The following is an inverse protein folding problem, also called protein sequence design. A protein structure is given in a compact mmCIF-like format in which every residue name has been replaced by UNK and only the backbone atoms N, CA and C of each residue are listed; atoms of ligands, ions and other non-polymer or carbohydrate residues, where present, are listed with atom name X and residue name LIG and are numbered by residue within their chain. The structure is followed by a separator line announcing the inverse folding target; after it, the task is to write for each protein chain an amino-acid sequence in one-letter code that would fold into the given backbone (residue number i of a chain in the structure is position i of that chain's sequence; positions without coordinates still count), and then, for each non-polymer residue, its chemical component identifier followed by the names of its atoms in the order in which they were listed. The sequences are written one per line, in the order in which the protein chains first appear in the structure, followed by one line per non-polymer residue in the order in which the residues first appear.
data_IF_345182186463
#
_entry.id   IF_345182186463
#
_cell.length_a   1.000
_cell.length_b   1.000
_cell.length_c   1.000
_cell.angle_alpha   90.00
_cell.angle_beta   90.00
_cell.angle_gamma   90.00
#
_symmetry.space_group_name_H-M   'P 1'
#
loop_
_entity.id
_entity.type
_entity.pdbx_description
1 polymer ?
#
# COMPACT_ATOMS: atom_id res chain seq x y z
N UNK A 1 -1.16 38.54 -5.94
CA UNK A 1 -1.17 37.54 -4.82
C UNK A 1 -2.51 37.60 -4.89
N UNK A 2 -3.29 36.27 -5.21
CA UNK A 2 -4.68 36.12 -5.05
C UNK A 2 -5.04 35.67 -4.01
N UNK A 3 -5.81 36.70 -3.57
CA UNK A 3 -6.82 36.22 -2.24
C UNK A 3 -7.24 34.88 -1.65
N UNK A 4 -6.74 34.34 -1.42
CA UNK A 4 -6.66 32.74 -1.40
C UNK A 4 -7.18 32.11 0.14
N UNK A 5 -7.93 33.51 0.73
CA UNK A 5 -8.56 33.28 2.23
C UNK A 5 -10.03 32.51 1.46
N UNK A 6 -10.77 32.58 0.86
CA UNK A 6 -11.88 32.83 0.23
C UNK A 6 -11.96 30.71 -0.18
N UNK A 7 -10.60 30.33 -0.46
CA UNK A 7 -10.31 28.67 -0.68
C UNK A 7 -9.57 27.94 0.63
N UNK A 8 -9.80 28.34 1.40
CA UNK A 8 -9.19 28.07 2.66
C UNK A 8 -10.00 27.04 3.51
N UNK A 9 -9.61 25.66 3.37
CA UNK A 9 -10.66 24.95 4.33
C UNK A 9 -10.41 24.65 5.85
N UNK A 10 -8.94 25.81 6.10
CA UNK A 10 -8.59 25.12 7.76
C UNK A 10 -9.37 25.14 8.89
N UNK A 11 -10.31 25.44 8.59
CA UNK A 11 -11.34 26.37 9.61
C UNK A 11 -12.14 25.60 10.29
N UNK A 12 -12.40 24.52 9.38
CA UNK A 12 -12.81 23.68 9.75
C UNK A 12 -12.58 21.74 8.93
N UNK A 13 -11.72 21.70 8.25
CA UNK A 13 -10.84 20.50 8.20
C UNK A 13 -9.64 20.23 8.63
N UNK A 14 -9.74 19.49 9.60
CA UNK A 14 -9.01 18.70 10.09
C UNK A 14 -8.48 17.31 10.54
N UNK A 15 -8.13 16.70 9.47
CA UNK A 15 -7.50 15.20 9.04
C UNK A 15 -7.33 14.09 10.00
N UNK A 16 -6.70 15.23 10.95
CA UNK A 16 -5.95 14.46 12.23
C UNK A 16 -7.29 14.35 13.73
N UNK A 17 -8.21 15.48 13.74
CA UNK A 17 -8.86 15.58 14.36
C UNK A 17 -10.07 14.04 14.65
N UNK A 18 -10.07 13.36 16.09
CA UNK A 18 -10.65 12.48 16.28
C UNK A 18 -12.18 12.37 15.55
N UNK A 19 -13.46 13.41 15.77
CA UNK A 19 -14.48 13.80 15.08
C UNK A 19 -14.49 13.57 13.24
N UNK A 20 -13.27 13.79 12.56
CA UNK A 20 -13.11 13.41 11.66
C UNK A 20 -12.84 12.04 11.03
N UNK A 21 -11.99 11.76 12.06
CA UNK A 21 -11.35 10.11 11.56
C UNK A 21 -12.45 9.29 12.09
N UNK A 22 -13.71 9.13 13.39
CA UNK A 22 -14.27 8.59 13.42
C UNK A 22 -15.71 8.45 12.78
N UNK A 23 -15.89 9.53 11.49
CA UNK A 23 -16.84 10.06 10.97
C UNK A 23 -16.66 11.29 10.34
N UNK A 24 -15.89 10.90 9.25
CA UNK A 24 -15.23 11.84 7.99
C UNK A 24 -16.26 12.19 6.91
N UNK A 25 -17.79 11.33 6.65
CA UNK A 25 -18.66 11.75 5.64
C UNK A 25 -19.24 13.52 6.11
N UNK A 26 -19.83 14.15 7.00
CA UNK A 26 -19.77 15.19 7.12
C UNK A 26 -19.07 16.13 6.17
N UNK A 27 -17.88 16.51 6.45
CA UNK A 27 -16.67 17.23 6.36
C UNK A 27 -16.58 16.63 4.77
N UNK A 28 -16.19 15.61 4.34
CA UNK A 28 -15.75 15.50 3.21
C UNK A 28 -17.43 15.96 2.11
N UNK A 29 -18.59 15.25 2.88
CA UNK A 29 -19.65 16.31 1.66
C UNK A 29 -19.70 17.59 1.60
N UNK A 30 -19.60 18.64 2.77
CA UNK A 30 -19.23 19.73 2.77
C UNK A 30 -18.19 20.47 2.08
N UNK A 31 -17.11 19.53 1.71
CA UNK A 31 -15.76 19.46 0.87
C UNK A 31 -16.46 19.40 -0.61
N UNK A 32 -16.76 18.26 -0.84
CA UNK A 32 -17.09 18.13 -2.28
C UNK A 32 -18.26 19.23 -2.83
N UNK A 33 -18.88 19.71 -1.81
CA UNK A 33 -20.68 20.13 -2.27
C UNK A 33 -19.71 21.73 -2.55
N UNK A 34 -18.94 22.32 -1.49
CA UNK A 34 -18.74 23.99 -1.16
C UNK A 34 -17.54 24.08 -1.72
N UNK A 35 -16.46 23.22 -1.50
CA UNK A 35 -15.20 23.70 -1.92
C UNK A 35 -14.11 22.28 -2.63
N UNK A 36 -15.09 22.19 -3.72
CA UNK A 36 -14.56 20.86 -4.62
C UNK A 36 -13.10 21.08 -5.31
N UNK A 37 -12.67 22.12 -5.42
CA UNK A 37 -11.10 22.69 -5.40
C UNK A 37 -11.27 23.96 -4.35
N UNK A 38 -10.14 23.20 -3.15
CA UNK A 38 -9.49 24.40 -2.30
C UNK A 38 -8.15 23.91 -1.91
N UNK A 39 -7.43 24.98 -0.78
CA UNK A 39 -6.62 24.85 -0.48
C UNK A 39 -6.71 25.10 0.94
N UNK A 40 -5.53 23.78 1.50
CA UNK A 40 -5.81 23.12 2.80
C UNK A 40 -3.85 24.24 3.18
N UNK A 41 -3.68 24.90 4.19
CA UNK A 41 -2.43 25.73 4.23
C UNK A 41 -1.73 24.91 4.97
N UNK A 42 -2.32 23.83 6.14
CA UNK A 42 -1.31 23.49 7.21
C UNK A 42 -0.91 22.18 6.21
N UNK A 43 -0.58 22.00 5.21
CA UNK A 43 -0.05 20.51 4.69
C UNK A 43 0.52 21.53 2.90
N UNK A 44 0.29 22.48 3.54
CA UNK A 44 0.46 23.06 1.73
C UNK A 44 0.21 22.78 0.80
N UNK A 45 -1.32 21.71 0.67
CA UNK A 45 -1.85 21.34 -0.46
C UNK A 45 -2.56 21.46 -1.13
N UNK A 46 -3.19 21.34 -2.63
CA UNK A 46 -4.47 21.83 -2.95
C UNK A 46 -5.17 20.12 -2.99
N UNK A 47 -6.69 20.51 -2.08
CA UNK A 47 -7.57 19.54 -2.14
C UNK A 47 -8.69 19.72 -3.19
N UNK A 48 -8.26 18.26 -3.79
CA UNK A 48 -9.82 18.33 -4.82
C UNK A 48 -10.64 16.98 -4.57
N UNK A 49 -11.59 17.43 -4.45
CA UNK A 49 -12.81 16.75 -3.92
C UNK A 49 -13.49 16.82 -5.16
N UNK A 50 -15.16 15.13 -4.79
CA UNK A 50 -16.17 15.09 -6.23
C UNK A 50 -15.02 14.13 -7.66
N UNK A 51 -16.02 13.05 -7.67
CA UNK A 51 -15.62 12.23 -8.65
C UNK A 51 -14.94 13.05 -9.87
N UNK A 52 -15.56 13.66 -10.87
CA UNK A 52 -15.00 14.07 -12.02
C UNK A 52 -13.62 14.82 -11.78
N UNK A 53 -13.59 15.68 -10.46
CA UNK A 53 -12.10 16.50 -10.54
C UNK A 53 -11.17 15.32 -10.32
N UNK A 54 -11.14 14.91 -9.40
CA UNK A 54 -10.50 13.29 -9.16
C UNK A 54 -10.03 12.98 -10.12
N UNK A 55 -11.44 12.16 -10.89
CA UNK A 55 -10.66 11.66 -12.29
C UNK A 55 -10.29 12.72 -13.24
N UNK A 56 -10.11 13.87 -13.73
CA UNK A 56 -9.43 14.62 -14.56
C UNK A 56 -7.97 14.72 -13.57
N UNK A 57 -7.79 15.03 -12.92
CA UNK A 57 -6.30 15.31 -12.14
C UNK A 57 -5.45 13.82 -12.20
N UNK A 58 -6.19 12.60 -11.87
CA UNK A 58 -5.56 11.69 -12.19
C UNK A 58 -5.09 11.06 -13.73
N UNK A 59 -5.75 11.71 -14.72
CA UNK A 59 -5.61 11.56 -16.19
C UNK A 59 -4.83 12.35 -16.85
N UNK A 60 -4.14 13.89 -15.61
CA UNK A 60 -3.94 15.02 -16.47
C UNK A 60 -2.42 15.11 -16.14
N UNK A 61 -1.80 14.36 -17.15
CA UNK A 61 0.04 14.21 -17.05
C UNK A 61 0.94 15.43 -17.07
N UNK A 62 0.13 16.51 -16.28
CA UNK A 62 1.16 17.58 -15.96
C UNK A 62 0.76 17.66 -14.76
N UNK A 63 0.06 16.82 -14.00
CA UNK A 63 0.32 16.53 -12.02
C UNK A 63 0.96 15.32 -12.35
N UNK A 64 2.23 15.28 -11.65
CA UNK A 64 3.46 14.36 -11.20
C UNK A 64 3.53 13.83 -9.80
N UNK A 65 3.86 12.51 -9.88
CA UNK A 65 3.84 12.10 -8.59
C UNK A 65 5.49 12.19 -8.23
N UNK A 66 6.40 12.42 -8.85
CA UNK A 66 7.87 12.57 -8.62
C UNK A 66 7.55 14.24 -8.19
N UNK A 67 8.33 14.13 -6.94
CA UNK A 67 8.49 14.86 -6.25
C UNK A 67 9.63 15.65 -7.18
N UNK A 68 10.64 15.35 -7.55
CA UNK A 68 11.83 15.77 -7.82
C UNK A 68 11.10 16.71 -9.19
N UNK A 69 10.34 17.02 -9.57
CA UNK A 69 9.52 17.71 -10.17
C UNK A 69 8.85 19.00 -9.92
N UNK A 70 8.82 19.07 -8.66
CA UNK A 70 7.86 20.00 -8.34
C UNK A 70 8.73 21.30 -7.62
N UNK A 71 7.94 22.68 -7.94
CA UNK A 71 8.40 24.06 -8.14
C UNK A 71 9.84 24.39 -6.98
N UNK A 72 8.88 23.88 -5.83
CA UNK A 72 9.97 24.10 -4.65
C UNK A 72 10.27 22.77 -4.12
N UNK A 73 10.44 22.01 -4.94
CA UNK A 73 11.48 20.57 -4.19
C UNK A 73 12.77 20.91 -3.85
N UNK A 74 13.61 20.14 -2.60
CA UNK A 74 15.09 19.94 -2.17
C UNK A 74 15.91 19.74 -3.64
N UNK A 75 16.93 19.79 -3.33
CA UNK A 75 17.89 19.12 -4.42
C UNK A 75 18.04 17.97 -4.38
N UNK A 76 17.78 16.83 -5.41
CA UNK A 76 18.25 15.67 -5.26
C UNK A 76 19.43 15.15 -4.79
N UNK A 77 19.62 14.54 -3.75
CA UNK A 77 20.53 13.77 -2.78
C UNK A 77 20.91 12.78 -4.38
N UNK A 78 22.70 13.11 -3.85
CA UNK A 78 23.57 11.96 -4.54
C UNK A 78 23.29 10.60 -4.33
N UNK A 79 22.96 9.75 -4.79
CA UNK A 79 23.16 7.85 -4.84
C UNK A 79 23.81 7.43 -3.76
N UNK A 80 24.99 8.16 -3.46
CA UNK A 80 26.08 7.68 -2.92
C UNK A 80 25.90 8.03 -1.57
N UNK A 81 25.09 9.40 -0.89
CA UNK A 81 24.48 9.78 0.21
C UNK A 81 23.14 9.47 0.53
N UNK A 82 22.19 8.65 -0.64
CA UNK A 82 20.80 8.28 0.14
C UNK A 82 21.48 6.66 1.01
N UNK A 83 20.99 6.85 1.96
CA UNK A 83 20.42 5.69 3.14
C UNK A 83 19.81 4.59 1.86
N UNK A 84 19.60 3.41 3.21
CA UNK A 84 18.72 2.51 2.25
C UNK A 84 17.37 2.44 2.10
N UNK A 85 16.66 3.08 2.83
CA UNK A 85 15.14 3.77 3.09
C UNK A 85 14.81 4.48 1.95
N UNK A 86 15.85 5.47 1.55
CA UNK A 86 15.81 6.55 0.38
C UNK A 86 15.95 5.97 -1.24
N UNK A 87 16.97 4.80 -1.06
CA UNK A 87 17.73 4.22 -2.14
C UNK A 87 16.18 3.43 -2.68
N UNK A 88 15.62 2.38 -1.79
CA UNK A 88 14.46 1.80 -1.67
C UNK A 88 13.54 2.62 -2.73
N UNK A 89 13.04 3.85 -1.96
CA UNK A 89 11.73 4.78 -2.48
C UNK A 89 12.37 5.21 -3.97
N UNK A 90 13.54 6.00 -4.14
CA UNK A 90 13.40 6.11 -4.85
C UNK A 90 13.78 5.03 -6.50
N UNK A 91 13.59 3.52 -6.12
CA UNK A 91 13.21 3.11 -7.27
C UNK A 91 11.39 2.20 -7.54
N UNK A 92 10.90 2.71 -6.46
CA UNK A 92 9.97 2.52 -5.82
C UNK A 92 8.66 2.90 -7.36
N UNK A 93 7.58 1.69 -7.57
CA UNK A 93 6.68 2.43 -8.62
C UNK A 93 5.86 3.68 -8.61
N UNK A 94 5.65 3.67 -7.13
CA UNK A 94 5.32 5.36 -6.26
C UNK A 94 5.52 6.34 -7.18
N UNK A 95 7.37 6.45 -6.85
CA UNK A 95 8.02 7.71 -6.69
C UNK A 95 9.06 8.09 -8.43
N UNK A 96 8.85 6.72 -9.07
CA UNK A 96 9.25 6.69 -10.47
C UNK A 96 8.74 8.13 -11.36
N UNK A 97 9.81 8.47 -12.14
CA UNK A 97 9.05 9.39 -13.19
C UNK A 97 8.04 8.25 -14.12
N UNK A 98 7.99 8.88 -15.23
CA UNK A 98 6.56 7.91 -16.41
C UNK A 98 7.43 7.29 -17.09
N UNK A 99 8.67 7.46 -17.56
CA UNK A 99 9.66 6.23 -17.94
C UNK A 99 9.88 5.30 -17.47
N UNK A 100 10.72 5.01 -16.52
CA UNK A 100 11.05 3.91 -15.54
C UNK A 100 9.83 3.62 -14.84
N UNK A 101 8.63 3.95 -14.63
CA UNK A 101 7.56 3.56 -13.85
C UNK A 101 6.95 2.51 -15.43
N UNK A 102 6.59 3.15 -16.44
CA UNK A 102 6.14 2.53 -17.25
C UNK A 102 7.03 0.74 -17.70
N UNK A 103 8.45 0.85 -17.39
CA UNK A 103 9.04 -0.31 -17.82
C UNK A 103 8.91 -1.04 -16.63
N UNK A 104 9.39 -0.52 -15.32
CA UNK A 104 9.02 -1.63 -14.35
C UNK A 104 7.68 -1.95 -14.34
N UNK A 105 7.11 -1.26 -14.54
CA UNK A 105 5.62 -1.92 -14.53
C UNK A 105 5.75 -2.84 -15.45
N UNK A 106 5.91 -2.90 -16.72
CA UNK A 106 6.31 -4.26 -17.80
C UNK A 106 6.61 -5.40 -17.79
N UNK A 107 7.88 -5.16 -16.81
CA UNK A 107 8.44 -6.15 -16.37
C UNK A 107 8.33 -6.88 -14.99
N UNK A 108 7.02 -6.46 -14.17
CA UNK A 108 6.36 -7.02 -12.85
C UNK A 108 5.14 -7.36 -13.46
N UNK A 109 4.53 -6.93 -14.24
CA UNK A 109 2.65 -7.53 -15.03
C UNK A 109 3.32 -9.32 -15.02
N UNK A 110 4.03 -9.56 -15.35
CA UNK A 110 3.74 -11.47 -15.64
C UNK A 110 3.91 -12.29 -14.08
N UNK A 111 4.57 -11.53 -13.30
CA UNK A 111 3.95 -11.84 -11.66
C UNK A 111 3.04 -11.51 -11.17
N UNK A 112 2.02 -11.11 -11.90
CA UNK A 112 0.55 -10.56 -11.58
C UNK A 112 -0.35 -11.38 -12.66
N UNK A 113 0.48 -12.57 -13.23
CA UNK A 113 -0.75 -12.85 -14.10
C UNK A 113 -1.67 -14.05 -13.34
N UNK A 114 -2.76 -14.61 -13.84
CA UNK A 114 -3.80 -15.50 -13.65
C UNK A 114 -3.69 -16.24 -13.03
N UNK A 115 -2.27 -17.10 -13.39
CA UNK A 115 -1.95 -18.74 -13.10
C UNK A 115 -0.89 -18.10 -11.93
N UNK A 116 -0.09 -17.41 -11.32
CA UNK A 116 0.78 -16.81 -10.48
C UNK A 116 -0.46 -16.55 -8.95
N UNK A 117 -1.88 -15.89 -9.57
CA UNK A 117 -2.63 -15.08 -8.51
C UNK A 117 -3.46 -16.80 -7.94
N UNK A 118 -3.33 -17.56 -9.08
CA UNK A 118 -4.67 -18.70 -8.30
C UNK A 118 -3.47 -19.51 -7.37
N UNK A 119 -2.14 -19.75 -8.07
CA UNK A 119 -1.32 -20.14 -7.08
C UNK A 119 -1.13 -19.64 -5.58
N UNK A 120 -1.10 -18.08 -5.70
CA UNK A 120 -1.05 -17.58 -4.04
C UNK A 120 -1.95 -17.83 -3.89
N UNK A 121 -3.67 -17.90 -4.04
CA UNK A 121 -4.61 -17.84 -3.44
C UNK A 121 -4.22 -19.29 -2.72
N UNK A 122 -4.51 -20.36 -3.07
CA UNK A 122 -4.14 -21.19 -2.36
C UNK A 122 -3.26 -21.87 -1.52
N UNK A 123 -2.05 -20.55 -1.53
CA UNK A 123 -1.01 -20.27 -0.15
C UNK A 123 -1.86 -19.63 0.45
N UNK A 124 -2.89 -18.47 0.35
CA UNK A 124 -3.51 -17.60 1.47
C UNK A 124 -4.53 -18.50 1.81
N UNK A 125 -5.27 -19.47 1.09
CA UNK A 125 -6.29 -20.57 1.93
C UNK A 125 -5.48 -21.18 3.35
N UNK A 126 -4.24 -21.75 2.71
CA UNK A 126 -3.49 -22.65 3.68
C UNK A 126 -3.12 -21.71 5.00
N UNK A 127 -2.34 -20.14 4.68
CA UNK A 127 -2.34 -19.34 5.55
C UNK A 127 -3.42 -18.60 6.53
N UNK A 128 -4.46 -18.68 5.97
CA UNK A 128 -5.80 -18.57 6.57
C UNK A 128 -6.46 -19.43 7.88
N UNK A 129 -6.48 -20.64 7.09
CA UNK A 129 -6.77 -22.13 7.76
C UNK A 129 -5.64 -22.06 8.78
N UNK A 130 -4.64 -21.68 9.09
CA UNK A 130 -3.37 -21.92 9.86
C UNK A 130 -3.65 -20.66 11.03
N UNK A 131 -4.22 -19.69 10.28
CA UNK A 131 -4.26 -18.46 11.52
C UNK A 131 -5.41 -18.82 12.64
N UNK A 132 -6.36 -19.39 11.75
CA UNK A 132 -7.87 -19.89 12.56
C UNK A 132 -7.52 -20.92 13.77
N UNK A 133 -6.47 -22.14 13.17
CA UNK A 133 -6.52 -23.15 14.04
C UNK A 133 -5.31 -22.84 14.91
N UNK A 134 -4.56 -21.81 15.06
CA UNK A 134 -3.77 -20.91 15.84
C UNK A 134 -4.53 -20.40 16.83
N UNK A 135 -5.71 -19.47 16.46
CA UNK A 135 -6.63 -18.68 17.45
C UNK A 135 -6.87 -19.70 17.83
N UNK A 136 -7.62 -21.23 17.45
CA UNK A 136 -8.88 -21.81 18.57
C UNK A 136 -10.00 -22.00 18.21
N UNK A 137 -11.12 -22.27 19.42
CA UNK A 137 -12.28 -21.70 19.38
C UNK A 137 -12.72 -21.05 20.69
N UNK A 138 -12.07 -20.29 20.84
CA UNK A 138 -12.53 -18.90 22.09
C UNK A 138 -14.04 -18.03 21.76
N UNK A 139 -14.47 -18.44 22.63
CA UNK A 139 -16.11 -17.82 22.92
C UNK A 139 -16.54 -16.01 21.98
N UNK A 140 -14.75 -15.41 22.00
CA UNK A 140 -14.78 -14.40 21.03
C UNK A 140 -13.67 -14.08 20.82
N UNK A 141 -13.06 -13.09 19.84
CA UNK A 141 -11.60 -13.12 19.69
C UNK A 141 -11.27 -11.44 19.34
N UNK A 142 -10.74 -10.94 19.17
CA UNK A 142 -10.54 -9.11 18.44
C UNK A 142 -9.98 -9.64 16.75
N UNK A 143 -10.86 -9.48 15.77
CA UNK A 143 -10.65 -9.59 14.12
C UNK A 143 -9.70 -9.28 13.90
N UNK A 144 -9.62 -7.60 14.43
CA UNK A 144 -8.31 -7.04 13.59
C UNK A 144 -7.40 -7.15 14.34
N UNK A 145 -6.49 -7.41 15.47
CA UNK A 145 -5.80 -7.85 16.20
C UNK A 145 -4.82 -9.66 15.37
N UNK A 146 -5.73 -10.81 15.60
CA UNK A 146 -5.73 -12.00 15.40
C UNK A 146 -5.85 -12.49 13.74
N UNK A 147 -6.36 -11.44 13.12
CA UNK A 147 -6.54 -11.73 11.42
C UNK A 147 -5.85 -10.48 10.59
N UNK A 148 -6.96 -9.35 10.89
CA UNK A 148 -6.59 -8.33 9.99
C UNK A 148 -5.23 -7.66 9.63
N UNK A 149 -4.89 -7.19 10.75
CA UNK A 149 -3.45 -7.00 11.25
C UNK A 149 -2.53 -7.57 11.03
N UNK A 150 -2.37 -9.43 10.64
CA UNK A 150 -1.45 -10.74 10.53
C UNK A 150 -1.58 -10.80 8.77
N UNK A 151 -2.87 -11.26 8.66
CA UNK A 151 -3.20 -11.37 7.34
C UNK A 151 -1.98 -11.12 6.24
N UNK A 152 -2.56 -9.92 5.50
CA UNK A 152 -1.67 -9.59 4.61
C UNK A 152 -0.11 -9.43 4.53
N UNK A 153 0.66 -8.70 5.68
CA UNK A 153 1.88 -8.85 5.58
C UNK A 153 2.60 -10.50 5.81
N UNK A 154 1.71 -11.62 5.83
CA UNK A 154 2.09 -12.49 5.83
C UNK A 154 1.73 -13.28 4.64
N UNK A 155 0.83 -12.67 3.78
CA UNK A 155 0.36 -13.21 2.53
C UNK A 155 1.28 -12.60 1.68
N UNK A 156 2.04 -11.28 1.64
CA UNK A 156 3.09 -10.88 1.13
C UNK A 156 4.57 -11.76 1.30
N UNK A 157 4.65 -11.93 2.61
CA UNK A 157 5.75 -12.78 2.96
C UNK A 157 5.60 -14.13 1.93
N UNK A 158 4.66 -14.84 2.26
CA UNK A 158 4.07 -16.00 1.51
C UNK A 158 4.49 -16.29 0.02
N UNK A 159 4.00 -14.87 -0.44
CA UNK A 159 4.51 -14.60 -2.11
C UNK A 159 6.16 -14.31 -2.11
N UNK A 160 6.47 -13.67 -1.71
CA UNK A 160 8.05 -13.41 -1.90
C UNK A 160 8.90 -14.89 -1.86
N UNK A 161 8.40 -15.81 -0.77
CA UNK A 161 9.38 -16.72 -0.42
C UNK A 161 9.71 -16.62 0.63
N UNK A 162 9.48 -15.76 1.85
CA UNK A 162 10.46 -15.33 3.29
C UNK A 162 10.04 -16.47 3.95
N UNK A 163 11.02 -16.92 4.69
CA UNK A 163 10.84 -18.42 5.62
C UNK A 163 9.81 -17.46 7.00
N UNK A 164 9.15 -18.48 7.43
CA UNK A 164 8.70 -18.06 8.63
C UNK A 164 9.29 -17.61 10.11
N UNK A 165 10.06 -18.54 10.60
CA UNK A 165 11.39 -17.55 11.02
C UNK A 165 12.08 -16.32 11.08
N UNK A 166 11.80 -15.93 9.59
CA UNK A 166 12.50 -14.18 9.09
C UNK A 166 11.08 -13.50 8.99
N UNK A 167 9.83 -14.17 9.47
CA UNK A 167 8.73 -12.82 9.26
C UNK A 167 8.88 -11.60 9.70
N UNK A 168 9.70 -12.02 11.07
CA UNK A 168 9.82 -10.36 12.48
C UNK A 168 10.26 -9.25 11.40
N UNK A 169 11.42 -10.10 10.63
CA UNK A 169 12.81 -8.80 10.09
C UNK A 169 11.76 -8.55 8.58
N UNK A 170 10.80 -9.23 8.01
CA UNK A 170 10.09 -8.39 6.92
C UNK A 170 8.81 -7.91 7.61
N UNK A 171 8.19 -8.22 8.56
CA UNK A 171 7.05 -6.59 8.97
C UNK A 171 8.01 -6.00 9.51
N UNK A 172 9.24 -5.55 10.04
CA UNK A 172 9.91 -4.64 10.31
C UNK A 172 10.03 -3.84 8.74
N UNK A 173 10.34 -4.50 8.10
CA UNK A 173 10.50 -3.98 6.74
C UNK A 173 9.04 -2.77 6.15
N UNK A 174 8.25 -4.17 6.52
CA UNK A 174 6.71 -3.87 5.66
C UNK A 174 6.88 -2.41 6.44
N UNK A 175 6.83 -2.44 7.98
CA UNK A 175 6.68 -1.34 8.46
C UNK A 175 7.13 -0.08 7.83
N UNK A 176 8.41 0.05 7.95
CA UNK A 176 9.42 0.95 7.30
C UNK A 176 8.78 1.62 5.67
N UNK A 177 8.50 0.61 5.29
CA UNK A 177 7.74 1.43 4.11
C UNK A 177 6.81 1.70 4.14
N UNK A 178 5.76 1.34 4.92
CA UNK A 178 4.30 2.34 4.90
C UNK A 178 4.58 3.35 6.09
N UNK A 179 5.14 3.06 6.97
CA UNK A 179 5.50 4.10 7.93
C UNK A 179 6.21 5.53 7.38
N UNK A 180 6.91 4.89 6.96
CA UNK A 180 8.48 5.79 6.55
C UNK A 180 8.35 6.51 5.40
N UNK A 181 6.58 6.63 4.43
CA UNK A 181 6.31 7.50 3.93
C UNK A 181 5.76 8.89 3.90
N UNK A 182 4.92 8.85 5.80
CA UNK A 182 3.98 9.38 6.42
C UNK A 182 4.98 10.92 6.48
N UNK A 183 4.18 12.15 5.66
CA UNK A 183 4.95 13.33 5.55
C UNK A 183 4.74 14.34 6.96
N UNK A 184 3.79 13.57 7.64
CA UNK A 184 3.66 14.39 8.88
C UNK A 184 4.40 13.39 9.88
N UNK A 185 5.80 12.97 9.88
CA UNK A 185 6.58 12.26 10.91
C UNK A 185 6.95 13.47 11.09
N UNK A 186 8.26 13.96 12.38
CA UNK A 186 9.64 14.03 12.36
C UNK A 186 10.44 13.48 12.17
N UNK A 187 12.05 13.85 12.21
CA UNK A 187 12.87 13.34 11.46
C UNK A 187 13.52 12.38 12.60
N UNK A 188 12.64 12.45 13.76
CA UNK A 188 13.45 11.27 14.67
C UNK A 188 12.82 10.13 14.70
N UNK A 189 10.86 10.43 14.53
CA UNK A 189 9.97 9.25 14.31
C UNK A 189 10.18 8.96 13.08
N UNK A 190 10.66 9.27 11.95
CA UNK A 190 10.68 8.57 10.94
C UNK A 190 12.56 8.18 10.82
N UNK A 191 13.22 7.94 11.43
CA UNK A 191 14.53 7.08 11.56
C UNK A 191 14.13 6.34 12.57
N UNK A 192 13.48 6.43 13.66
CA UNK A 192 12.77 5.09 14.35
C UNK A 192 11.32 3.90 13.46
N UNK A 193 10.84 4.59 12.42
CA UNK A 193 10.39 3.73 11.75
C UNK A 193 11.15 2.92 10.54
N UNK A 194 12.21 3.68 9.82
CA UNK A 194 13.05 2.89 8.82
C UNK A 194 14.17 2.20 9.37
N UNK A 195 14.27 1.78 10.54
CA UNK A 195 15.13 1.53 11.37
C UNK A 195 15.21 -0.37 10.70
N UNK A 196 14.07 -1.10 10.56
CA UNK A 196 14.07 -2.42 9.98
C UNK A 196 14.55 -2.38 8.50
N UNK A 197 14.65 -1.08 7.85
CA UNK A 197 14.60 -0.88 6.49
C UNK A 197 15.79 -1.91 6.16
N UNK A 198 16.68 -1.42 6.61
CA UNK A 198 18.53 -2.24 5.88
C UNK A 198 18.34 -3.73 5.99
N UNK A 199 18.03 -4.36 7.23
CA UNK A 199 18.02 -5.86 6.95
C UNK A 199 17.25 -6.36 6.83
N UNK A 200 15.90 -6.39 6.04
CA UNK A 200 14.81 -5.99 5.44
C UNK A 200 15.26 -6.33 3.98
N UNK A 201 16.05 -5.43 3.58
CA UNK A 201 16.48 -5.42 2.39
C UNK A 201 17.57 -6.32 2.08
N UNK A 202 18.53 -6.47 3.15
CA UNK A 202 19.39 -7.41 3.15
C UNK A 202 19.05 -9.16 2.59
N UNK A 203 17.76 -9.07 3.99
CA UNK A 203 17.12 -10.33 3.58
C UNK A 203 16.63 -11.21 1.84
N UNK A 204 15.90 -9.61 1.92
CA UNK A 204 15.29 -9.49 0.17
C UNK A 204 16.84 -9.73 -0.88
N UNK A 205 17.44 -9.59 -0.87
CA UNK A 205 18.92 -9.38 -1.48
C UNK A 205 19.19 -11.18 -1.47
N UNK A 206 19.52 -11.57 -0.20
CA UNK A 206 19.50 -13.08 -0.23
C UNK A 206 18.70 -13.89 -0.91
N UNK A 207 17.36 -13.91 -1.19
CA UNK A 207 16.45 -14.66 -1.37
C UNK A 207 16.33 -14.51 -2.80
N UNK A 208 16.89 -13.06 -3.61
CA UNK A 208 16.58 -12.78 -4.77
C UNK A 208 17.96 -13.44 -5.24
N UNK A 209 18.98 -13.43 -5.06
CA UNK A 209 20.52 -13.79 -5.22
C UNK A 209 20.38 -15.45 -5.23
N UNK A 210 19.47 -16.44 -4.20
CA UNK A 210 19.32 -17.84 -4.08
C UNK A 210 18.75 -17.98 -5.34
N UNK A 211 17.44 -17.56 -5.47
CA UNK A 211 16.19 -17.48 -6.97
C UNK A 211 16.84 -17.52 -7.78
N UNK A 212 17.88 -16.50 -8.25
CA UNK A 212 18.73 -16.40 -9.24
C UNK A 212 19.59 -17.78 -9.81
N UNK A 213 20.10 -18.10 -8.84
CA UNK A 213 20.94 -19.23 -8.90
C UNK A 213 19.81 -20.76 -8.87
N UNK A 214 18.77 -20.89 -8.77
CA UNK A 214 18.15 -21.77 -8.90
C UNK A 214 16.37 -21.19 -9.25
N UNK A 215 16.57 -20.96 -10.15
CA UNK A 215 14.74 -20.24 -10.40
C UNK A 215 13.68 -21.50 -10.27
N UNK A 216 13.00 -21.17 -10.01
CA UNK A 216 11.32 -21.62 -9.20
C UNK A 216 10.45 -21.01 -10.41
N UNK A 217 8.90 -22.01 -10.00
CA UNK A 217 7.96 -21.46 -10.66
C UNK A 217 7.41 -20.36 -9.57
N UNK A 218 7.85 -19.65 -8.87
CA UNK A 218 6.84 -18.56 -8.26
C UNK A 218 7.47 -17.14 -8.50
N UNK A 219 6.91 -15.96 -7.75
CA UNK A 219 6.74 -14.52 -8.05
C UNK A 219 8.10 -14.09 -8.33
N UNK A 220 9.16 -14.38 -7.34
CA UNK A 220 10.53 -13.72 -7.69
C UNK A 220 11.32 -14.12 -8.72
N UNK A 221 10.88 -15.88 -9.00
CA UNK A 221 11.42 -15.86 -10.17
C UNK A 221 11.24 -15.36 -11.43
N UNK A 222 9.32 -15.39 -11.48
CA UNK A 222 8.87 -14.75 -12.54
C UNK A 222 9.44 -13.36 -12.82
N UNK A 223 10.03 -12.69 -11.87
CA UNK A 223 10.73 -11.22 -12.15
C UNK A 223 11.86 -11.50 -12.19
N UNK A 224 12.70 -12.24 -11.95
CA UNK A 224 13.87 -12.49 -12.42
C UNK A 224 14.23 -13.34 -13.60
N UNK A 225 13.06 -14.11 -14.03
CA UNK A 225 12.84 -14.16 -15.81
C UNK A 225 12.43 -13.09 -16.85
N UNK A 226 11.80 -12.01 -16.33
CA UNK A 226 11.34 -10.60 -16.40
C UNK A 226 12.26 -9.90 -17.63
N UNK A 227 12.18 -9.90 -18.77
CA UNK A 227 12.90 -8.90 -19.72
C UNK A 227 12.18 -8.48 -20.77
N UNK A 228 12.66 -7.16 -21.38
CA UNK A 228 12.19 -6.05 -22.19
C UNK A 228 13.47 -5.50 -22.82
N UNK A 229 13.03 -5.75 -24.34
CA UNK A 229 14.13 -5.13 -25.41
C UNK A 229 15.39 -4.80 -24.57
N UNK A 230 15.88 -6.28 -23.81
CA UNK A 230 17.28 -6.57 -22.90
C UNK A 230 17.62 -6.19 -21.83
N UNK A 231 16.70 -5.20 -21.33
CA UNK A 231 15.87 -4.72 -19.96
C UNK A 231 15.58 -5.81 -18.95
N UNK A 232 16.44 -6.03 -18.16
CA UNK A 232 15.83 -6.67 -16.45
C UNK A 232 15.86 -6.04 -15.28
N UNK A 233 15.23 -6.52 -14.46
CA UNK A 233 15.58 -6.10 -13.14
C UNK A 233 16.91 -6.02 -12.66
N UNK A 234 17.31 -4.97 -11.93
CA UNK A 234 18.47 -4.74 -10.87
C UNK A 234 17.90 -5.79 -9.71
N UNK A 235 18.76 -6.26 -8.76
CA UNK A 235 17.94 -6.61 -7.18
C UNK A 235 17.42 -5.30 -6.49
N UNK A 236 18.29 -3.79 -6.43
CA UNK A 236 17.57 -2.96 -6.16
C UNK A 236 16.02 -2.72 -6.86
N UNK A 237 15.72 -2.82 -8.15
CA UNK A 237 14.48 -2.64 -8.45
C UNK A 237 13.94 -3.82 -7.94
N UNK A 238 13.95 -4.81 -7.53
CA UNK A 238 13.06 -6.32 -7.32
C UNK A 238 12.73 -5.85 -5.90
N UNK A 239 13.61 -5.26 -5.07
CA UNK A 239 13.43 -4.77 -3.40
C UNK A 239 12.72 -3.92 -3.27
N UNK A 240 12.43 -2.76 -4.63
CA UNK A 240 11.75 -1.87 -4.30
C UNK A 240 10.20 -1.96 -5.21
N UNK A 241 10.23 -3.19 -6.01
CA UNK A 241 8.99 -3.75 -6.47
C UNK A 241 8.44 -4.85 -5.18
N UNK A 242 9.16 -5.12 -4.64
CA UNK A 242 8.65 -5.78 -3.24
C UNK A 242 8.29 -4.71 -2.08
N UNK A 243 8.84 -4.03 -2.16
CA UNK A 243 8.17 -2.35 -1.21
C UNK A 243 6.88 -1.86 -2.00
N UNK A 244 6.66 -1.85 -3.31
CA UNK A 244 5.60 -1.35 -3.87
C UNK A 244 4.89 -2.52 -3.51
N UNK A 245 4.82 -3.73 -3.36
CA UNK A 245 3.66 -4.86 -3.20
C UNK A 245 3.22 -4.50 -1.77
N UNK A 246 4.58 -4.47 -0.68
CA UNK A 246 3.87 -4.22 0.88
C UNK A 246 3.29 -2.75 1.12
N UNK A 247 4.11 -1.56 0.27
CA UNK A 247 3.57 -0.33 0.51
C UNK A 247 1.72 -0.74 -0.09
N UNK A 248 1.57 -0.78 -0.82
CA UNK A 248 0.22 -1.52 -1.10
C UNK A 248 -0.79 -2.55 -0.75
N UNK A 249 -0.44 -3.17 -0.55
CA UNK A 249 -1.23 -4.39 0.03
C UNK A 249 -1.43 -5.03 1.72
N UNK A 250 -0.17 -4.37 2.41
CA UNK A 250 -0.02 -4.02 3.67
C UNK A 250 -1.47 -3.51 4.35
N UNK A 251 -1.08 -2.35 4.61
CA UNK A 251 -2.12 -1.13 5.84
C UNK A 251 -3.85 -1.26 4.96
N UNK A 252 -3.66 -1.07 3.74
CA UNK A 252 -4.81 -1.18 3.57
C UNK A 252 -5.89 -2.42 3.13
N UNK A 253 -4.80 -3.58 2.99
CA UNK A 253 -5.75 -5.01 2.92
C UNK A 253 -6.36 -4.76 4.80
N UNK A 254 -5.45 -4.45 6.06
CA UNK A 254 -5.72 -4.71 7.47
C UNK A 254 -6.73 -3.47 7.32
N UNK A 255 -7.26 -2.54 6.91
CA UNK A 255 -8.26 -1.83 6.59
C UNK A 255 -9.47 -1.81 5.79
N UNK A 256 -9.24 -2.75 4.81
CA UNK A 256 -10.48 -3.70 4.03
C UNK A 256 -10.89 -4.95 4.62
N UNK A 257 -10.15 -5.77 5.04
CA UNK A 257 -11.15 -6.80 5.90
C UNK A 257 -11.32 -6.16 6.92
N UNK A 258 -11.07 -5.00 7.84
CA UNK A 258 -11.95 -4.34 9.52
C UNK A 258 -12.90 -3.97 8.68
N UNK A 259 -13.13 -3.02 7.98
CA UNK A 259 -14.19 -2.58 7.24
C UNK A 259 -15.49 -3.79 6.80
N UNK A 260 -14.88 -4.63 6.01
CA UNK A 260 -15.62 -5.47 5.61
C UNK A 260 -16.29 -6.66 6.93
N UNK A 261 -15.75 -6.57 7.95
CA UNK A 261 -16.23 -7.52 8.51
C UNK A 261 -17.14 -6.55 9.53
N UNK A 262 -17.07 -4.84 9.80
CA UNK A 262 -17.17 -4.17 10.71
C UNK A 262 -18.92 -3.99 10.02
N UNK A 263 -18.78 -3.61 8.62
CA UNK A 263 -20.06 -3.40 7.86
C UNK A 263 -20.90 -4.37 7.64
N UNK A 264 -20.63 -6.09 7.66
CA UNK A 264 -21.57 -6.85 7.61
C UNK A 264 -22.11 -6.97 9.27
N UNK A 265 -20.90 -6.93 9.98
CA UNK A 265 -22.20 -7.05 11.54
C UNK A 265 -22.55 -5.42 11.58
N UNK A 266 -22.67 -4.66 10.80
CA UNK A 266 -23.23 -3.83 11.44
C UNK A 266 -24.96 -3.40 10.15
N UNK A 267 -24.76 -4.41 9.32
CA UNK A 267 -25.71 -4.78 8.38
C UNK A 267 -26.26 -5.77 8.83
N UNK A 268 -26.86 -6.76 9.53
CA UNK A 268 -27.60 -8.28 9.80
C UNK A 268 -28.01 -8.39 8.10
N UNK A 269 -28.97 -7.60 7.65
CA UNK A 269 -29.90 -8.45 7.10
C UNK A 269 -28.64 -8.66 5.22
N UNK A 270 -27.13 -7.87 4.75
CA UNK A 270 -26.25 -8.07 3.97
C UNK A 270 -25.62 -8.98 4.22
N UNK A 271 -25.23 -9.44 6.14
CA UNK A 271 -24.52 -10.71 6.52
C UNK A 271 -25.17 -12.23 6.18
N UNK A 272 -26.63 -12.23 6.73
CA UNK A 272 -27.49 -12.94 6.24
C UNK A 272 -27.76 -13.41 4.76
N UNK A 273 -27.49 -12.27 3.83
CA UNK A 273 -27.51 -12.48 2.19
C UNK A 273 -26.33 -13.23 2.02
N UNK A 274 -25.29 -13.14 2.59
CA UNK A 274 -23.83 -13.46 2.23
C UNK A 274 -24.05 -14.95 2.73
N UNK A 275 -24.04 -14.73 3.79
CA UNK A 275 -24.20 -16.07 4.55
C UNK A 275 -25.16 -17.74 3.64
N UNK A 276 -26.01 -17.20 3.24
CA UNK A 276 -26.55 -17.36 2.46
C UNK A 276 -26.22 -17.82 0.69
N UNK A 277 -25.70 -17.02 -0.03
CA UNK A 277 -24.99 -17.10 -1.04
C UNK A 277 -23.57 -16.56 -0.88
N UNK A 278 -22.59 -17.80 -0.96
CA UNK A 278 -21.52 -17.24 -1.07
C UNK A 278 -20.62 -16.56 -2.73
N UNK A 279 -21.32 -16.18 -3.78
CA UNK A 279 -21.18 -15.44 -4.58
C UNK A 279 -21.60 -14.13 -4.60
N UNK A 280 -21.92 -13.87 -3.53
CA UNK A 280 -22.22 -12.30 -3.19
C UNK A 280 -20.72 -12.18 -2.84
N UNK A 281 -19.60 -12.50 -1.86
CA UNK A 281 -18.32 -12.05 -1.59
C UNK A 281 -17.78 -11.04 -2.49
N UNK A 282 -17.88 -11.31 -3.78
CA UNK A 282 -17.15 -10.30 -4.32
C UNK A 282 -17.72 -8.96 -4.29
N UNK A 283 -19.25 -8.41 -4.61
CA UNK A 283 -20.09 -7.81 -4.25
C UNK A 283 -19.65 -7.19 -2.98
N UNK A 284 -19.89 -7.69 -1.83
CA UNK A 284 -19.55 -7.05 -0.39
C UNK A 284 -17.94 -6.58 -0.35
N UNK A 285 -17.11 -7.14 -1.15
CA UNK A 285 -15.74 -6.79 -1.10
C UNK A 285 -16.09 -4.99 -2.05
N UNK A 286 -16.50 -5.26 -3.15
CA UNK A 286 -16.62 -3.90 -4.08
C UNK A 286 -17.39 -2.88 -2.98
N UNK A 287 -18.47 -3.41 -3.03
CA UNK A 287 -19.57 -2.58 -1.83
C UNK A 287 -18.36 -1.90 -0.29
N UNK A 288 -17.97 -2.49 -0.15
CA UNK A 288 -16.96 -2.05 1.01
C UNK A 288 -15.58 -1.14 0.67
N UNK A 289 -15.15 -1.26 -0.39
CA UNK A 289 -14.40 -0.48 -1.01
C UNK A 289 -15.03 0.84 -1.91
N UNK A 290 -16.32 1.24 -1.82
CA UNK A 290 -16.91 1.97 -1.99
C UNK A 290 -17.51 3.04 -1.14
N UNK A 291 -17.89 2.00 0.20
CA UNK A 291 -18.12 2.51 1.19
C UNK A 291 -17.45 3.48 2.52
N UNK A 292 -16.52 2.78 2.37
CA UNK A 292 -15.36 3.18 3.27
C UNK A 292 -14.15 3.72 2.65
#
# INVERSE_FOLDING_TARGET
MADHSSISVDHFFDPSSKDFIHNPVPTLKKLSAEFPIARFEAWHSWLVTGHQNIISCLLDTRLSTDFNLWEHAPAKKAFEDMDAFEKLMNNNLFFLDRKNHLRLRKLALPAFSPRIMEQMKDRFKLLIKERFDEIGTPTSFNFAAEIAEIVPTQAIASLVGIPREKFPIFDSLAYGVVRGINPMLSQEERQDAIKGVPEGLDLLNELIDERRANPGDDFLSTLILAEDEGSKLSNLEMCALVGAVLGAGSDTAVDLHSYLVKNLLQHPEQHEALMADSNLVQGAISETLRYE
#
